data_IF_878889441872
#
_entry.id   IF_878889441872
#
_cell.length_a   1.000
_cell.length_b   1.000
_cell.length_c   1.000
_cell.angle_alpha   90.00
_cell.angle_beta   90.00
_cell.angle_gamma   90.00
#
_symmetry.space_group_name_H-M   'P 1'
#
loop_
_entity.id
_entity.type
_entity.pdbx_description
1 polymer ?
#
# COMPACT_ATOMS: atom_id res chain seq x y z
N UNK A 1 34.37 -18.69 -30.09
CA UNK A 1 33.33 -18.14 -31.35
C UNK A 1 31.84 -18.46 -30.92
N UNK A 2 31.07 -17.75 -30.56
CA UNK A 2 30.81 -16.29 -31.90
C UNK A 2 30.18 -15.50 -30.80
N UNK A 3 30.48 -13.62 -30.65
CA UNK A 3 29.84 -12.93 -29.78
C UNK A 3 28.61 -12.57 -30.59
N UNK A 4 27.33 -12.46 -29.84
CA UNK A 4 26.31 -11.90 -30.75
C UNK A 4 25.81 -10.31 -29.72
N UNK A 5 26.38 -9.24 -30.19
CA UNK A 5 26.40 -8.30 -29.32
C UNK A 5 24.82 -7.59 -29.55
N UNK A 6 23.77 -7.29 -29.44
CA UNK A 6 21.97 -7.12 -29.36
C UNK A 6 22.36 -4.99 -29.01
N UNK A 7 22.53 -4.85 -29.65
CA UNK A 7 22.47 -3.28 -30.07
C UNK A 7 21.38 -2.14 -29.65
N UNK A 8 21.33 -1.14 -29.07
CA UNK A 8 20.16 -0.54 -28.54
C UNK A 8 20.09 0.33 -29.88
N UNK A 9 18.94 0.23 -30.34
CA UNK A 9 18.47 1.69 -31.16
C UNK A 9 17.89 3.06 -30.23
N UNK A 10 18.06 3.77 -30.90
CA UNK A 10 17.39 5.21 -30.52
C UNK A 10 16.89 5.28 -31.66
N UNK A 11 15.57 5.94 -30.91
CA UNK A 11 14.58 6.66 -32.23
C UNK A 11 14.35 8.25 -31.95
N UNK A 12 14.80 9.19 -32.23
CA UNK A 12 14.38 10.68 -32.50
C UNK A 12 13.74 11.26 -32.97
N UNK A 13 12.77 11.84 -32.13
CA UNK A 13 12.11 13.22 -32.80
C UNK A 13 11.96 13.64 -34.44
N UNK A 14 10.96 14.01 -34.54
CA UNK A 14 10.35 15.28 -35.18
C UNK A 14 8.99 15.67 -34.95
N UNK A 15 8.53 16.43 -34.63
CA UNK A 15 8.76 17.70 -35.19
C UNK A 15 7.47 18.61 -35.22
N UNK A 16 6.62 19.77 -34.08
CA UNK A 16 6.69 20.93 -34.73
C UNK A 16 5.02 20.69 -35.27
N UNK A 17 4.23 21.50 -34.80
CA UNK A 17 3.58 22.83 -34.97
C UNK A 17 2.29 23.46 -34.49
N UNK A 18 2.76 24.67 -33.88
CA UNK A 18 1.48 25.27 -32.68
C UNK A 18 0.00 25.63 -33.63
N UNK A 19 -0.50 26.21 -33.26
CA UNK A 19 -1.52 26.80 -33.69
C UNK A 19 -3.21 27.62 -32.30
N UNK A 20 -2.65 28.94 -32.30
CA UNK A 20 -3.46 29.38 -31.72
C UNK A 20 -4.75 30.03 -32.29
N UNK A 21 -5.56 29.56 -31.39
CA UNK A 21 -7.00 30.60 -31.75
C UNK A 21 -7.87 30.70 -30.39
N UNK A 22 -7.56 31.60 -29.32
CA UNK A 22 -8.16 32.62 -29.36
C UNK A 22 -9.65 32.43 -28.71
N UNK A 23 -10.00 33.27 -27.68
CA UNK A 23 -11.00 33.75 -27.02
C UNK A 23 -12.55 34.18 -27.55
N UNK A 24 -13.63 33.52 -27.52
CA UNK A 24 -14.54 34.70 -27.09
C UNK A 24 -16.12 34.04 -25.90
N UNK A 25 -16.03 34.82 -24.92
CA UNK A 25 -17.07 34.80 -23.72
C UNK A 25 -18.62 35.49 -24.18
N UNK A 26 -19.54 34.12 -23.76
CA UNK A 26 -20.89 35.28 -23.16
C UNK A 26 -20.99 34.64 -22.02
N UNK A 27 -21.60 35.57 -21.52
CA UNK A 27 -22.39 35.81 -19.94
C UNK A 27 -23.83 35.82 -20.62
N UNK A 28 -24.49 35.44 -20.18
CA UNK A 28 -26.29 35.71 -19.65
C UNK A 28 -26.77 34.68 -19.41
N UNK A 29 -27.73 34.58 -18.16
CA UNK A 29 -28.55 35.73 -18.07
C UNK A 29 -29.81 34.84 -17.23
N UNK A 30 -30.11 35.15 -16.16
CA UNK A 30 -31.35 34.81 -14.92
C UNK A 30 -32.54 34.98 -15.95
N UNK A 31 -33.57 34.04 -15.77
CA UNK A 31 -35.07 34.40 -15.63
C UNK A 31 -35.38 33.49 -15.21
N UNK A 32 -36.19 34.24 -14.24
CA UNK A 32 -37.47 33.06 -13.51
C UNK A 32 -39.10 33.32 -14.07
N UNK A 33 -39.55 32.00 -14.53
CA UNK A 33 -41.35 32.17 -14.31
C UNK A 33 -41.93 30.92 -13.97
N UNK A 34 -42.52 31.78 -13.16
CA UNK A 34 -43.41 30.04 -12.66
C UNK A 34 -44.67 30.44 -13.62
N UNK A 35 -45.97 29.25 -13.31
CA UNK A 35 -47.06 29.31 -14.34
C UNK A 35 -47.91 28.13 -14.71
N UNK A 36 -48.92 27.68 -12.84
CA UNK A 36 -49.74 26.93 -12.77
C UNK A 36 -50.82 26.88 -14.17
N UNK A 37 -50.98 25.15 -14.37
CA UNK A 37 -52.12 25.00 -15.06
C UNK A 37 -52.57 23.65 -15.15
N UNK A 38 -53.81 22.96 -14.91
CA UNK A 38 -54.32 22.34 -14.48
C UNK A 38 -54.50 21.32 -15.73
N UNK A 39 -54.41 19.73 -15.54
CA UNK A 39 -55.15 18.47 -15.86
C UNK A 39 -55.65 18.19 -17.41
N UNK A 40 -55.31 16.92 -17.18
CA UNK A 40 -55.96 15.89 -17.55
C UNK A 40 -55.57 14.69 -18.37
N UNK A 41 -56.62 13.53 -17.70
CA UNK A 41 -56.48 12.46 -17.57
C UNK A 41 -56.54 11.72 -18.97
N UNK A 42 -55.28 10.92 -19.12
CA UNK A 42 -54.72 9.58 -20.49
C UNK A 42 -54.02 8.88 -20.05
N UNK A 43 -55.26 7.53 -19.38
CA UNK A 43 -54.36 6.29 -19.62
C UNK A 43 -53.06 5.60 -19.81
N UNK A 44 -52.87 5.12 -18.41
CA UNK A 44 -51.64 4.38 -18.48
C UNK A 44 -51.59 2.82 -19.26
N UNK A 45 -50.56 3.37 -20.60
CA UNK A 45 -49.94 1.99 -21.23
C UNK A 45 -48.70 1.87 -20.12
N UNK A 46 -48.65 0.70 -19.44
CA UNK A 46 -47.43 -0.11 -19.37
C UNK A 46 -46.74 -0.05 -20.26
N UNK A 47 -45.43 0.41 -20.76
CA UNK A 47 -44.90 -0.48 -21.49
C UNK A 47 -43.62 -0.76 -20.72
N UNK A 48 -43.72 -2.07 -20.56
CA UNK A 48 -42.49 -3.08 -20.09
C UNK A 48 -41.62 -2.59 -20.95
N UNK A 49 -40.18 -1.99 -20.19
CA UNK A 49 -39.17 -1.80 -20.88
C UNK A 49 -38.27 -3.10 -20.57
N UNK A 50 -38.57 -3.46 -21.97
CA UNK A 50 -37.80 -4.87 -22.14
C UNK A 50 -36.53 -4.64 -21.85
N UNK A 51 -35.84 -5.89 -20.83
CA UNK A 51 -34.44 -5.22 -20.80
C UNK A 51 -33.62 -5.54 -21.73
N UNK A 52 -33.30 -4.67 -22.53
CA UNK A 52 -32.19 -4.77 -23.70
C UNK A 52 -31.06 -5.42 -23.08
N UNK A 53 -30.63 -6.76 -23.48
CA UNK A 53 -29.16 -7.49 -22.74
C UNK A 53 -28.40 -6.00 -22.63
N UNK A 54 -27.83 -6.30 -21.59
CA UNK A 54 -26.74 -5.86 -21.56
C UNK A 54 -25.45 -6.29 -22.85
N UNK A 55 -25.39 -5.83 -23.52
CA UNK A 55 -23.92 -6.30 -24.09
C UNK A 55 -23.30 -6.96 -23.39
N UNK A 56 -22.82 -7.95 -23.43
CA UNK A 56 -21.44 -8.30 -22.35
C UNK A 56 -20.28 -7.37 -23.32
N UNK A 57 -20.03 -6.55 -22.43
CA UNK A 57 -18.24 -5.25 -22.76
C UNK A 57 -17.81 -6.71 -22.63
N UNK A 58 -17.12 -6.48 -23.87
CA UNK A 58 -15.89 -7.22 -23.85
C UNK A 58 -15.07 -6.46 -23.22
N UNK A 59 -14.99 -6.54 -21.69
CA UNK A 59 -14.20 -6.44 -20.52
C UNK A 59 -12.55 -6.78 -20.90
N UNK A 60 -11.54 -7.05 -20.96
CA UNK A 60 -10.41 -6.91 -21.45
C UNK A 60 -9.77 -8.55 -20.13
N UNK A 61 -10.37 -8.36 -18.49
CA UNK A 61 -10.67 -9.33 -18.05
C UNK A 61 -11.52 -9.24 -17.22
N UNK A 62 -11.82 -10.13 -15.89
CA UNK A 62 -12.47 -10.22 -14.85
C UNK A 62 -11.75 -10.39 -13.71
N UNK A 63 -11.88 -9.60 -12.51
CA UNK A 63 -10.98 -9.53 -11.40
C UNK A 63 -11.16 -9.88 -10.44
N UNK A 64 -11.11 -11.56 -8.98
CA UNK A 64 -11.65 -10.96 -8.09
C UNK A 64 -10.43 -10.60 -7.04
N UNK A 65 -10.88 -9.23 -6.61
CA UNK A 65 -10.47 -9.03 -5.43
C UNK A 65 -10.65 -9.68 -4.27
N UNK A 66 -9.96 -10.27 -3.26
CA UNK A 66 -10.54 -10.38 -2.03
C UNK A 66 -9.39 -10.31 -1.18
N UNK A 67 -9.64 -8.86 -0.11
CA UNK A 67 -9.06 -8.15 0.48
C UNK A 67 -8.57 -9.13 2.08
N UNK A 68 -7.48 -8.42 2.39
CA UNK A 68 -6.78 -8.64 3.96
C UNK A 68 -7.72 -8.31 4.84
N UNK A 69 -7.96 -8.84 6.23
CA UNK A 69 -8.69 -8.94 7.33
C UNK A 69 -8.37 -6.76 7.38
N UNK A 70 -9.21 -6.53 8.23
CA UNK A 70 -9.93 -4.89 8.50
C UNK A 70 -10.67 -3.94 6.51
N UNK A 71 -10.54 -5.04 5.86
CA UNK A 71 -11.21 -4.33 4.54
C UNK A 71 -10.91 -3.10 3.75
N UNK A 72 -11.30 -2.55 3.32
CA UNK A 72 -11.26 -1.42 2.16
C UNK A 72 -11.86 0.00 3.66
N UNK A 73 -11.19 1.17 2.88
CA UNK A 73 -10.98 1.96 4.01
C UNK A 73 -10.08 2.35 5.05
N UNK A 74 -8.57 1.69 4.93
CA UNK A 74 -7.89 1.03 6.02
C UNK A 74 -6.62 2.11 5.74
N UNK A 75 -6.83 2.89 4.48
CA UNK A 75 -6.26 3.62 4.31
C UNK A 75 -4.12 3.77 4.32
N UNK A 76 -4.48 2.36 3.72
CA UNK A 76 -3.22 1.46 4.21
C UNK A 76 -3.35 0.57 3.00
N UNK A 77 -3.31 -0.74 3.48
CA UNK A 77 -2.59 -1.86 2.69
C UNK A 77 -3.90 -2.49 1.45
N UNK A 78 -5.21 -2.46 2.07
CA UNK A 78 -6.31 -2.64 0.99
C UNK A 78 -6.76 -1.57 0.31
N UNK A 79 -6.23 -0.70 0.58
CA UNK A 79 -6.76 0.50 -0.02
C UNK A 79 -5.85 0.70 -1.45
N UNK A 80 -4.29 0.58 -0.65
CA UNK A 80 -3.64 0.32 -1.93
C UNK A 80 -3.46 -0.55 -3.11
N UNK A 81 -3.87 -1.62 -2.46
CA UNK A 81 -4.55 -3.30 -3.49
C UNK A 81 -5.71 -2.49 -4.60
N UNK A 82 -7.03 -2.02 -3.84
CA UNK A 82 -7.50 -1.06 -4.82
C UNK A 82 -7.38 -0.23 -5.61
N UNK A 83 -6.26 0.46 -5.52
CA UNK A 83 -6.09 1.63 -6.34
C UNK A 83 -5.13 0.98 -7.43
N UNK A 84 -4.75 0.42 -7.72
CA UNK A 84 -4.14 -0.76 -8.06
C UNK A 84 -5.19 -1.75 -9.26
N UNK A 85 -5.90 -1.68 -8.89
CA UNK A 85 -7.32 -2.34 -9.89
C UNK A 85 -8.08 -1.49 -10.17
N UNK A 86 -8.53 -0.58 -10.03
CA UNK A 86 -9.05 1.00 -9.68
C UNK A 86 -8.20 1.57 -11.46
N UNK A 87 -7.21 0.85 -11.36
CA UNK A 87 -6.02 1.89 -12.23
C UNK A 87 -5.93 0.76 -13.56
N UNK A 88 -6.40 -0.33 -13.37
CA UNK A 88 -6.38 -1.51 -14.51
C UNK A 88 -7.83 -1.03 -15.15
N UNK A 89 -8.94 -1.02 -13.82
CA UNK A 89 -10.11 -0.43 -15.11
C UNK A 89 -9.81 0.09 -15.88
N UNK A 90 -9.30 1.79 -15.52
CA UNK A 90 -9.11 2.63 -16.57
C UNK A 90 -8.35 2.82 -17.68
N UNK A 91 -7.45 2.35 -17.44
CA UNK A 91 -6.01 1.90 -18.24
C UNK A 91 -6.65 0.75 -18.91
N UNK A 92 -6.70 -0.06 -18.95
CA UNK A 92 -6.60 -1.35 -19.40
C UNK A 92 -8.19 -2.39 -19.54
N UNK A 93 -9.51 -1.69 -19.13
CA UNK A 93 -10.52 -1.94 -19.55
C UNK A 93 -11.14 -3.10 -18.51
N UNK A 94 -10.10 -3.03 -17.53
CA UNK A 94 -10.56 -4.42 -16.47
C UNK A 94 -11.52 -4.30 -15.87
N UNK A 95 -12.48 -5.50 -15.63
CA UNK A 95 -14.02 -5.76 -14.88
C UNK A 95 -13.28 -6.52 -13.42
N UNK A 96 -13.47 -5.86 -12.49
CA UNK A 96 -13.34 -6.25 -10.83
C UNK A 96 -14.54 -6.74 -9.75
N UNK A 97 -14.33 -7.62 -9.40
CA UNK A 97 -15.48 -7.49 -7.87
C UNK A 97 -14.51 -7.63 -6.66
N UNK A 98 -15.36 -6.50 -5.59
CA UNK A 98 -14.37 -6.82 -4.01
C UNK A 98 -15.21 -7.78 -2.98
N UNK A 99 -14.09 -8.45 -2.35
CA UNK A 99 -14.57 -9.15 -0.97
C UNK A 99 -14.00 -8.70 0.22
N UNK A 100 -14.32 -8.69 1.24
CA UNK A 100 -14.03 -8.61 2.17
C UNK A 100 -14.19 -9.43 3.25
N UNK A 101 -13.26 -10.66 2.80
CA UNK A 101 -13.70 -11.39 4.54
C UNK A 101 -13.56 -11.07 5.76
N UNK A 102 -14.30 -11.49 6.78
CA UNK A 102 -14.23 -10.86 8.15
C UNK A 102 -13.22 -11.84 8.95
N UNK A 103 -12.87 -12.86 8.53
CA UNK A 103 -11.94 -14.20 8.99
C UNK A 103 -11.54 -15.09 8.28
N UNK A 104 -10.05 -15.50 9.04
CA UNK A 104 -9.27 -16.14 8.26
C UNK A 104 -9.97 -18.02 7.82
N UNK A 105 -11.23 -18.26 8.20
CA UNK A 105 -11.54 -19.26 7.55
C UNK A 105 -12.24 -18.74 6.28
N UNK A 106 -12.90 -17.75 6.64
CA UNK A 106 -13.64 -17.19 5.55
C UNK A 106 -12.45 -16.95 3.49
N UNK A 107 -11.72 -16.38 4.08
CA UNK A 107 -10.68 -16.93 2.73
C UNK A 107 -11.24 -18.14 1.68
N UNK A 108 -10.66 -19.14 2.33
CA UNK A 108 -10.66 -20.42 1.56
C UNK A 108 -12.04 -20.28 0.80
N UNK A 109 -13.03 -20.16 1.62
CA UNK A 109 -14.59 -20.31 1.26
C UNK A 109 -14.59 -19.35 -0.04
N UNK A 110 -14.54 -17.96 0.17
CA UNK A 110 -14.53 -17.04 -1.18
C UNK A 110 -13.70 -17.16 -2.55
N UNK A 111 -12.45 -18.31 -2.06
CA UNK A 111 -11.28 -18.18 -2.89
C UNK A 111 -12.14 -19.48 -3.94
N UNK A 112 -12.72 -20.15 -3.46
CA UNK A 112 -13.30 -21.39 -4.18
C UNK A 112 -14.78 -21.36 -4.56
N UNK A 113 -15.61 -20.21 -3.97
CA UNK A 113 -16.40 -19.46 -4.38
C UNK A 113 -16.40 -18.81 -5.81
N UNK A 114 -15.18 -17.89 -6.33
CA UNK A 114 -15.17 -17.31 -6.91
C UNK A 114 -14.38 -18.14 -8.14
N UNK A 115 -13.47 -19.33 -7.73
CA UNK A 115 -12.62 -19.97 -9.01
C UNK A 115 -13.86 -21.08 -9.32
N UNK A 116 -15.21 -21.30 -8.29
CA UNK A 116 -16.29 -22.27 -9.31
C UNK A 116 -17.21 -21.13 -10.21
N UNK A 117 -16.97 -19.98 -10.07
CA UNK A 117 -18.24 -19.04 -10.30
C UNK A 117 -17.96 -19.13 -11.46
N UNK A 118 -19.30 -19.00 -12.78
CA UNK A 118 -19.56 -19.21 -14.19
C UNK A 118 -20.04 -17.55 -14.28
N UNK A 119 -20.43 -17.31 -13.58
CA UNK A 119 -21.15 -15.81 -14.21
C UNK A 119 -20.97 -14.58 -12.93
N UNK A 120 -20.37 -13.62 -12.68
CA UNK A 120 -19.03 -13.62 -14.04
C UNK A 120 -17.87 -14.96 -13.65
N UNK A 121 -17.31 -15.35 -14.29
CA UNK A 121 -15.90 -16.26 -14.37
C UNK A 121 -14.97 -15.24 -14.29
N UNK A 122 -14.50 -15.68 -13.58
CA UNK A 122 -12.89 -14.78 -12.88
C UNK A 122 -11.53 -15.21 -13.72
N UNK A 123 -11.00 -14.45 -14.66
CA UNK A 123 -9.55 -14.46 -15.31
C UNK A 123 -8.65 -14.47 -14.54
N UNK A 124 -8.66 -13.86 -12.73
CA UNK A 124 -7.40 -13.92 -11.86
C UNK A 124 -8.06 -13.49 -10.93
N UNK A 125 -7.79 -14.33 -9.79
CA UNK A 125 -8.72 -14.25 -8.45
C UNK A 125 -7.41 -13.53 -7.62
N UNK A 126 -7.08 -12.17 -7.26
CA UNK A 126 -6.48 -12.05 -6.06
C UNK A 126 -6.33 -11.57 -4.95
N UNK A 127 -5.85 -12.38 -3.74
CA UNK A 127 -5.90 -12.66 -2.62
C UNK A 127 -4.43 -11.64 -1.84
N UNK A 128 -5.32 -10.33 -1.37
CA UNK A 128 -4.25 -9.58 -0.61
C UNK A 128 -3.86 -9.93 0.22
N UNK A 129 -2.88 -10.67 0.92
CA UNK A 129 -2.23 -10.32 2.43
C UNK A 129 -1.96 -11.85 2.53
N UNK A 130 -1.10 -12.05 3.49
CA UNK A 130 -0.51 -13.79 3.70
C UNK A 130 -1.00 -14.35 4.61
N UNK A 131 -2.06 -14.13 5.15
CA UNK A 131 -3.30 -14.91 6.05
C UNK A 131 -4.11 -16.05 5.04
N UNK A 132 -4.01 -15.09 3.53
CA UNK A 132 -4.57 -16.07 3.00
C UNK A 132 -4.12 -17.28 2.19
N UNK A 133 -2.68 -17.33 1.92
CA UNK A 133 -1.54 -18.70 1.90
C UNK A 133 -2.27 -19.84 1.92
N UNK A 134 -2.67 -19.90 3.21
CA UNK A 134 -3.32 -22.20 3.67
C UNK A 134 -4.69 -22.17 2.14
N UNK A 135 -5.52 -21.27 2.69
CA UNK A 135 -6.60 -21.90 1.77
C UNK A 135 -6.46 -21.14 0.42
N UNK A 136 -5.40 -20.69 -0.25
CA UNK A 136 -5.28 -20.47 -1.92
C UNK A 136 -4.48 -21.67 -1.99
N UNK A 137 -3.41 -22.38 -0.95
CA UNK A 137 -2.36 -23.82 -1.26
C UNK A 137 -3.82 -24.42 -1.68
N UNK A 138 -4.92 -24.44 -0.56
CA UNK A 138 -5.85 -25.91 -0.78
C UNK A 138 -6.48 -25.23 -2.00
N UNK A 139 -7.44 -24.12 -2.60
CA UNK A 139 -7.81 -23.73 -3.73
C UNK A 139 -7.21 -24.08 -5.04
N UNK A 140 -6.06 -23.57 -4.89
CA UNK A 140 -5.39 -23.78 -6.74
C UNK A 140 -5.40 -25.16 -6.81
N UNK A 141 -4.87 -26.02 -6.00
CA UNK A 141 -4.61 -27.08 -5.71
C UNK A 141 -5.90 -28.01 -6.44
N UNK A 142 -7.21 -27.13 -5.97
CA UNK A 142 -8.10 -28.10 -6.84
C UNK A 142 -9.09 -27.36 -8.21
N UNK A 143 -8.52 -25.81 -8.21
CA UNK A 143 -8.96 -25.37 -9.07
C UNK A 143 -7.76 -24.80 -10.43
N UNK A 144 -7.21 -26.04 -10.95
CA UNK A 144 -5.90 -25.54 -11.66
C UNK A 144 -6.01 -24.89 -13.04
N UNK A 145 -7.05 -24.77 -13.53
CA UNK A 145 -7.27 -23.82 -14.96
C UNK A 145 -7.43 -22.22 -14.23
N UNK A 146 -7.70 -21.87 -12.90
CA UNK A 146 -8.04 -20.81 -12.27
C UNK A 146 -6.70 -19.97 -12.11
N UNK A 147 -6.54 -18.67 -12.35
CA UNK A 147 -5.29 -18.06 -12.36
C UNK A 147 -5.52 -17.33 -10.91
N UNK A 148 -4.40 -17.10 -10.01
CA UNK A 148 -4.55 -16.90 -8.70
C UNK A 148 -3.17 -15.85 -9.26
N UNK A 149 -3.29 -15.17 -7.95
CA UNK A 149 -2.36 -13.78 -7.35
C UNK A 149 -2.12 -14.09 -5.78
N UNK A 150 -0.98 -13.99 -4.92
CA UNK A 150 -0.99 -13.63 -3.62
C UNK A 150 -0.31 -12.25 -3.34
N UNK A 151 -0.52 -11.61 -2.57
CA UNK A 151 0.36 -10.75 -1.91
C UNK A 151 0.61 -10.76 -0.73
N UNK A 152 2.38 -10.60 -0.25
CA UNK A 152 3.35 -10.96 0.82
C UNK A 152 2.97 -12.59 1.46
N UNK A 153 2.94 -13.54 0.36
CA UNK A 153 3.29 -14.69 0.53
C UNK A 153 3.86 -15.39 -0.81
N UNK A 154 4.10 -16.85 -0.25
CA UNK A 154 4.19 -17.61 -1.27
C UNK A 154 3.41 -18.44 -1.31
N UNK A 155 2.67 -18.72 -2.93
CA UNK A 155 2.30 -20.39 -2.45
C UNK A 155 2.82 -21.18 -3.71
N UNK A 156 3.23 -22.15 -3.32
CA UNK A 156 3.81 -23.39 -4.50
C UNK A 156 2.86 -23.84 -5.25
N UNK A 157 2.29 -23.06 -6.53
CA UNK A 157 1.15 -23.72 -7.56
C UNK A 157 1.41 -22.90 -8.81
N UNK A 158 1.45 -24.21 -10.13
CA UNK A 158 1.86 -23.29 -11.23
C UNK A 158 1.05 -22.36 -11.75
N UNK A 159 -0.39 -21.90 -11.16
CA UNK A 159 -1.33 -21.36 -11.35
C UNK A 159 -1.38 -19.86 -10.62
N UNK A 160 -0.39 -19.89 -9.48
CA UNK A 160 -0.50 -18.49 -8.63
C UNK A 160 0.82 -17.80 -8.95
N UNK A 161 0.59 -16.79 -9.06
CA UNK A 161 1.77 -15.80 -9.35
C UNK A 161 1.90 -14.84 -7.59
N UNK A 162 3.21 -15.11 -6.86
CA UNK A 162 3.48 -15.17 -5.62
C UNK A 162 4.34 -13.76 -5.58
N UNK A 163 3.37 -12.69 -5.02
CA UNK A 163 4.16 -11.13 -5.05
C UNK A 163 4.73 -10.72 -3.65
N UNK A 164 5.62 -10.76 -3.57
CA UNK A 164 6.73 -10.78 -2.26
C UNK A 164 7.61 -9.19 -2.22
N UNK A 165 7.32 -8.65 -0.61
CA UNK A 165 7.92 -7.58 -0.95
C UNK A 165 9.15 -7.83 0.33
N UNK A 166 10.44 -6.74 0.21
CA UNK A 166 11.23 -6.52 0.88
C UNK A 166 11.40 -5.64 1.91
N UNK A 167 9.85 -5.88 2.58
CA UNK A 167 9.61 -4.89 3.42
C UNK A 167 11.05 -4.62 4.36
N UNK A 168 11.93 -4.89 4.44
CA UNK A 168 13.01 -4.84 5.67
C UNK A 168 13.85 -3.83 5.02
N UNK A 169 13.97 -3.66 4.19
CA UNK A 169 14.72 -2.92 2.82
C UNK A 169 13.86 -1.14 3.19
N UNK A 170 12.58 -1.42 3.05
CA UNK A 170 11.63 0.08 3.56
C UNK A 170 11.82 0.62 4.65
N UNK A 171 11.52 -0.56 5.52
CA UNK A 171 11.48 -0.27 7.20
C UNK A 171 13.09 0.17 7.62
N UNK A 172 14.22 -0.53 7.16
CA UNK A 172 15.55 0.30 7.67
C UNK A 172 15.45 1.67 6.98
N UNK A 173 15.04 2.17 5.82
CA UNK A 173 15.04 3.83 5.83
C UNK A 173 14.53 4.46 6.57
N UNK A 174 13.45 3.47 7.26
CA UNK A 174 12.27 4.45 8.33
C UNK A 174 13.00 4.64 9.54
N UNK A 175 13.74 3.39 9.89
CA UNK A 175 14.61 3.00 11.28
C UNK A 175 16.00 4.20 11.26
N UNK A 176 16.39 4.47 9.84
CA UNK A 176 17.33 4.97 9.30
C UNK A 176 17.07 6.76 10.22
N UNK A 177 15.67 6.87 9.68
CA UNK A 177 15.13 8.27 9.50
C UNK A 177 15.04 8.59 10.91
N UNK A 178 14.21 7.57 11.72
CA UNK A 178 14.41 8.10 12.90
C UNK A 178 15.63 8.00 14.26
N UNK A 179 16.32 7.06 13.89
CA UNK A 179 17.67 7.12 14.37
C UNK A 179 18.85 8.81 14.29
N UNK A 180 18.41 9.03 13.13
CA UNK A 180 18.84 10.38 13.00
C UNK A 180 18.13 11.74 13.41
N UNK A 181 17.04 11.43 13.42
CA UNK A 181 15.97 13.10 13.92
C UNK A 181 16.47 12.53 15.54
N UNK A 182 15.85 11.50 16.03
CA UNK A 182 15.93 11.48 17.19
C UNK A 182 16.98 11.73 18.20
N UNK A 183 17.85 11.74 17.79
CA UNK A 183 19.29 12.49 18.57
C UNK A 183 19.55 14.43 18.36
N UNK A 184 18.71 14.88 17.56
CA UNK A 184 18.80 16.08 17.13
C UNK A 184 17.68 16.60 17.63
N UNK A 185 17.94 18.20 18.08
CA UNK A 185 16.55 19.11 18.30
C UNK A 185 15.63 19.58 17.30
N UNK A 186 14.43 18.42 16.86
CA UNK A 186 13.77 18.83 15.74
C UNK A 186 12.50 19.23 16.17
N UNK A 187 11.81 20.57 15.74
CA UNK A 187 10.65 21.15 16.32
C UNK A 187 9.95 21.36 14.58
N UNK A 188 9.22 20.36 14.38
CA UNK A 188 8.41 20.54 13.12
C UNK A 188 6.91 20.25 13.30
N UNK A 189 6.25 20.97 12.88
CA UNK A 189 4.70 21.01 12.71
C UNK A 189 4.20 21.02 13.96
N UNK A 190 3.57 19.99 14.18
CA UNK A 190 3.29 20.35 16.16
C UNK A 190 3.90 18.65 16.61
N UNK A 191 5.03 18.17 16.45
CA UNK A 191 5.83 17.79 17.21
C UNK A 191 7.35 18.02 16.86
N UNK A 192 8.07 17.32 18.27
CA UNK A 192 9.18 17.54 18.61
C UNK A 192 9.88 16.33 19.21
N UNK A 193 11.12 16.29 19.35
CA UNK A 193 11.95 14.97 19.80
C UNK A 193 13.02 15.46 21.30
N UNK A 194 13.08 14.88 21.52
CA UNK A 194 14.11 15.21 22.70
C UNK A 194 15.43 14.29 22.53
N UNK A 195 16.37 15.32 22.14
CA UNK A 195 18.13 14.37 22.24
C UNK A 195 18.75 13.83 23.25
N UNK A 196 18.27 14.45 24.60
CA UNK A 196 18.34 13.36 26.03
C UNK A 196 17.89 12.06 26.19
N UNK A 197 16.77 11.56 25.32
CA UNK A 197 15.82 10.61 25.45
C UNK A 197 16.30 9.13 24.65
N UNK A 198 16.88 9.60 23.23
CA UNK A 198 17.61 9.01 22.27
C UNK A 198 16.93 7.68 21.93
N UNK A 199 14.77 7.75 22.16
CA UNK A 199 14.22 6.23 22.26
C UNK A 199 13.38 6.79 20.89
N UNK A 200 13.13 5.05 20.73
CA UNK A 200 12.11 4.83 19.51
C UNK A 200 11.32 3.99 19.40
N UNK A 201 9.91 3.94 18.69
CA UNK A 201 9.15 3.00 18.45
C UNK A 201 8.98 2.43 17.67
N UNK A 202 9.01 0.79 17.75
CA UNK A 202 7.97 0.09 16.72
C UNK A 202 6.62 -0.62 17.40
N UNK A 203 5.46 -0.68 16.76
CA UNK A 203 3.98 -1.04 16.67
C UNK A 203 3.93 -1.97 15.30
N UNK A 204 3.44 -3.63 16.00
CA UNK A 204 3.68 -4.29 15.07
C UNK A 204 1.96 -4.69 14.81
N UNK A 205 1.18 -5.00 13.78
CA UNK A 205 -0.28 -5.44 13.99
C UNK A 205 -0.32 -7.13 14.57
N UNK A 206 0.52 -7.82 13.52
CA UNK A 206 0.81 -9.13 14.67
C UNK A 206 1.98 -9.86 15.19
N UNK A 207 1.92 -10.40 15.67
CA UNK A 207 3.18 -11.10 16.20
C UNK A 207 3.65 -12.45 14.97
N UNK A 208 4.09 -12.35 14.01
CA UNK A 208 3.98 -13.16 12.88
C UNK A 208 5.16 -12.34 11.60
N UNK A 209 5.94 -13.88 11.06
CA UNK A 209 7.39 -13.68 10.50
C UNK A 209 7.55 -12.62 9.40
N UNK A 210 6.25 -12.23 9.00
CA UNK A 210 6.65 -11.02 8.16
C UNK A 210 6.01 -9.47 8.59
N UNK A 211 5.93 -9.99 9.73
CA UNK A 211 5.80 -7.94 10.41
C UNK A 211 6.89 -8.24 11.18
N UNK A 212 7.72 -9.20 11.44
CA UNK A 212 9.30 -9.27 12.36
C UNK A 212 10.31 -8.94 10.82
N UNK A 213 9.68 -8.86 9.67
CA UNK A 213 10.94 -8.43 8.70
C UNK A 213 10.50 -6.66 8.77
N UNK A 214 9.60 -6.22 8.98
CA UNK A 214 9.28 -4.57 9.15
C UNK A 214 10.25 -4.34 10.73
N UNK A 215 10.14 -5.11 11.81
CA UNK A 215 10.59 -4.81 13.09
C UNK A 215 12.28 -4.87 12.45
N UNK A 216 12.63 -6.24 12.20
CA UNK A 216 14.29 -6.38 11.76
C UNK A 216 14.95 -5.14 10.82
N UNK A 217 14.65 -4.90 10.10
CA UNK A 217 14.47 -3.87 8.98
C UNK A 217 14.62 -2.52 9.78
N UNK A 218 13.84 -1.89 10.55
CA UNK A 218 13.32 -0.83 11.53
C UNK A 218 14.83 -0.69 12.60
N UNK A 219 14.72 -1.99 13.09
CA UNK A 219 16.06 -1.90 14.11
C UNK A 219 17.17 -1.62 13.38
N UNK A 220 17.45 -2.47 12.46
CA UNK A 220 18.97 -2.34 11.94
C UNK A 220 19.14 -1.36 11.31
N UNK A 221 18.10 0.05 10.65
CA UNK A 221 18.17 1.08 10.10
C UNK A 221 18.51 2.08 11.27
N UNK A 222 18.17 2.13 12.38
CA UNK A 222 18.07 2.57 13.78
C UNK A 222 19.66 2.20 14.08
N UNK A 223 20.22 1.26 14.03
CA UNK A 223 21.32 1.10 14.48
C UNK A 223 22.38 1.65 14.03
N UNK A 224 22.36 1.67 12.03
CA UNK A 224 22.70 2.14 11.42
C UNK A 224 23.42 3.91 11.13
N UNK A 225 22.19 4.37 12.12
CA UNK A 225 22.00 5.64 12.13
C UNK A 225 23.08 5.76 13.36
N UNK A 226 22.90 5.48 14.55
CA UNK A 226 23.30 5.56 15.45
C UNK A 226 22.45 4.05 16.75
N UNK A 227 23.57 3.34 16.95
CA UNK A 227 24.13 2.52 17.84
C UNK A 227 23.16 2.50 19.46
N UNK A 228 23.41 3.91 19.94
CA UNK A 228 23.02 4.24 21.05
C UNK A 228 21.48 4.77 21.25
N UNK A 229 21.20 4.05 20.21
CA UNK A 229 19.21 4.65 20.66
C UNK A 229 18.59 3.37 20.79
N UNK A 230 17.54 3.76 21.82
CA UNK A 230 16.52 2.35 22.14
C UNK A 230 15.66 2.37 21.01
N UNK A 231 15.69 0.88 21.28
CA UNK A 231 14.23 0.84 20.56
C UNK A 231 12.96 0.11 20.82
N UNK A 232 11.86 0.58 21.46
CA UNK A 232 10.78 -0.07 21.98
C UNK A 232 9.91 -0.54 21.24
N UNK A 233 9.54 -1.93 21.50
CA UNK A 233 8.67 -2.74 20.46
C UNK A 233 7.42 -3.40 21.11
N UNK A 234 6.21 -2.99 20.28
CA UNK A 234 5.23 -3.84 20.79
C UNK A 234 4.38 -4.29 19.59
N UNK A 235 3.17 -5.15 19.81
CA UNK A 235 2.54 -6.41 18.53
C UNK A 235 0.79 -6.14 19.42
N UNK A 236 0.00 -5.46 18.54
CA UNK A 236 -1.14 -5.41 18.81
C UNK A 236 -2.08 -6.06 18.99
N UNK A 237 -1.83 -7.06 17.99
CA UNK A 237 -2.35 -8.30 17.81
C UNK A 237 -3.47 -8.65 16.84
N UNK A 238 -3.87 -7.74 15.98
CA UNK A 238 -4.62 -7.38 14.88
C UNK A 238 -4.36 -6.04 13.91
N UNK A 239 -5.01 -6.13 13.09
CA UNK A 239 -4.67 -4.12 12.49
C UNK A 239 -5.52 -3.38 12.12
N UNK A 240 -6.31 -3.61 13.14
CA UNK A 240 -8.11 -2.60 12.99
C UNK A 240 -7.90 -1.96 14.38
N UNK A 241 -7.31 -2.03 15.69
CA UNK A 241 -7.54 -1.94 17.01
C UNK A 241 -7.27 -0.33 17.06
N UNK A 242 -7.68 1.05 16.63
CA UNK A 242 -7.01 1.77 17.09
C UNK A 242 -6.94 2.25 18.34
N UNK A 243 -7.73 1.92 18.80
CA UNK A 243 -7.54 2.46 20.36
C UNK A 243 -6.26 1.89 21.07
N UNK A 244 -6.57 0.48 20.78
CA UNK A 244 -5.74 -0.34 21.36
C UNK A 244 -4.13 0.06 20.47
N UNK A 245 -3.87 0.30 19.66
CA UNK A 245 -2.57 1.33 19.02
C UNK A 245 -2.46 2.60 19.46
N UNK A 246 -3.06 3.59 19.69
CA UNK A 246 -3.60 4.46 20.45
C UNK A 246 -2.73 4.86 21.99
N UNK A 247 -3.13 3.62 22.39
CA UNK A 247 -2.47 3.40 23.82
C UNK A 247 -1.66 2.95 23.93
N UNK A 248 -0.47 1.87 23.02
CA UNK A 248 0.42 1.63 23.16
C UNK A 248 1.69 2.45 22.23
N UNK A 249 1.40 3.55 21.42
CA UNK A 249 1.79 4.70 21.05
C UNK A 249 1.95 5.73 22.22
N UNK A 250 0.97 5.99 22.93
CA UNK A 250 0.74 6.78 23.64
C UNK A 250 1.84 6.21 24.85
N UNK A 251 1.83 5.15 25.71
CA UNK A 251 3.02 4.27 26.37
C UNK A 251 4.42 4.69 26.14
N UNK A 252 4.37 4.20 24.61
CA UNK A 252 6.08 4.54 24.41
C UNK A 252 6.16 5.93 24.40
N UNK A 253 5.62 7.04 23.80
CA UNK A 253 5.91 8.42 24.29
C UNK A 253 6.30 8.77 25.59
N UNK A 254 5.01 8.27 26.08
CA UNK A 254 5.58 8.57 28.12
C UNK A 254 6.81 8.19 28.43
N UNK A 255 7.38 7.13 27.86
CA UNK A 255 8.76 6.48 28.45
C UNK A 255 9.54 6.99 27.55
N UNK A 256 9.60 8.13 26.64
CA UNK A 256 10.98 8.83 26.06
C UNK A 256 10.74 8.38 24.48
N UNK A 257 10.12 7.50 24.04
CA UNK A 257 10.38 7.58 22.25
C UNK A 257 9.86 8.79 22.15
N UNK A 258 10.70 9.20 20.85
CA UNK A 258 10.33 10.73 20.02
C UNK A 258 9.45 10.50 18.64
N UNK A 259 9.95 9.25 17.87
CA UNK A 259 9.26 8.94 16.92
C UNK A 259 9.08 7.27 16.73
N UNK A 260 7.09 7.06 16.35
CA UNK A 260 7.34 5.44 16.61
C UNK A 260 6.77 5.61 14.96
N UNK A 261 7.22 4.41 14.87
CA UNK A 261 6.89 3.85 13.49
C UNK A 261 5.90 2.51 13.29
N UNK A 262 5.34 2.14 12.57
CA UNK A 262 4.20 0.99 12.62
C UNK A 262 4.16 -0.09 11.51
N UNK A 263 3.95 -1.30 11.54
CA UNK A 263 3.54 -1.96 10.38
C UNK A 263 2.08 -2.91 10.99
N UNK A 264 1.13 -1.82 11.20
CA UNK A 264 -0.03 -2.39 12.12
C UNK A 264 -1.15 -1.87 10.91
N UNK A 265 -1.57 -1.80 9.52
CA UNK A 265 -2.27 -1.36 8.80
C UNK A 265 -3.68 -0.29 9.15
N UNK A 266 -4.53 -0.33 9.46
CA UNK A 266 -6.07 0.92 9.76
C UNK A 266 -5.09 1.05 10.87
N UNK A 267 -5.24 0.27 12.00
CA UNK A 267 -4.81 0.50 13.45
C UNK A 267 -3.74 1.13 13.73
N UNK A 268 -3.10 1.52 12.37
CA UNK A 268 -1.79 3.19 12.85
C UNK A 268 -2.30 4.70 12.75
N UNK A 269 -4.14 4.63 12.64
CA UNK A 269 -4.46 5.81 12.59
C UNK A 269 -4.30 6.28 14.38
N UNK A 270 -4.37 5.03 15.18
CA UNK A 270 -4.35 5.15 16.68
C UNK A 270 -2.64 6.08 17.02
N UNK A 271 -1.90 5.79 16.41
CA UNK A 271 -0.28 5.83 16.88
C UNK A 271 -0.51 7.88 16.63
N UNK A 272 -0.73 8.06 15.02
CA UNK A 272 -0.87 9.55 14.67
C UNK A 272 -1.69 10.19 15.42
N UNK A 273 -2.81 9.45 16.30
CA UNK A 273 -3.56 10.28 17.61
C UNK A 273 -2.97 10.12 18.42
N UNK A 274 -1.90 10.09 19.10
CA UNK A 274 -1.23 9.35 19.98
C UNK A 274 0.24 10.46 20.19
N UNK A 275 0.83 10.48 18.72
CA UNK A 275 1.59 11.23 18.06
C UNK A 275 1.42 13.12 18.56
N UNK A 276 0.18 13.13 17.85
CA UNK A 276 -0.24 14.49 18.01
C UNK A 276 -0.78 15.12 19.16
N UNK A 277 -1.19 14.12 20.39
CA UNK A 277 -1.63 14.37 21.86
C UNK A 277 -0.37 14.82 22.56
N UNK A 278 0.59 13.62 22.16
CA UNK A 278 2.05 13.76 23.29
C UNK A 278 3.16 14.61 22.30
N UNK A 279 2.71 15.72 21.29
CA UNK A 279 3.59 16.67 20.73
C UNK A 279 4.79 15.33 20.31
N UNK A 280 4.64 14.66 19.37
CA UNK A 280 5.60 13.86 19.37
C UNK A 280 5.49 13.46 17.75
N UNK A 281 6.13 12.28 17.08
CA UNK A 281 6.70 12.02 15.35
C UNK A 281 5.82 10.54 15.40
N UNK A 282 4.96 10.34 14.11
CA UNK A 282 5.19 9.20 13.53
C UNK A 282 5.54 8.53 11.98
N UNK A 283 5.76 7.73 11.85
CA UNK A 283 6.33 6.73 10.30
C UNK A 283 5.32 6.11 10.05
N UNK A 284 4.20 6.45 9.07
CA UNK A 284 3.78 5.35 8.30
C UNK A 284 4.03 4.47 7.69
N UNK A 285 3.00 3.29 7.31
CA UNK A 285 3.12 2.16 6.50
C UNK A 285 2.56 2.19 5.22
N UNK A 286 2.70 1.42 4.04
CA UNK A 286 2.35 1.11 2.89
C UNK A 286 2.12 2.43 1.60
N UNK A 287 1.51 3.25 2.66
CA UNK A 287 0.81 4.54 1.15
C UNK A 287 1.63 5.70 1.95
N UNK A 288 1.58 6.96 1.68
CA UNK A 288 1.68 8.29 1.94
C UNK A 288 0.25 8.66 2.72
N UNK A 289 1.08 8.21 4.50
CA UNK A 289 -0.18 8.01 5.27
C UNK A 289 -0.17 9.91 5.78
N UNK A 290 0.82 10.72 5.85
CA UNK A 290 0.40 11.94 5.26
C UNK A 290 -0.82 12.75 4.61
N UNK A 291 -0.95 11.83 3.42
CA UNK A 291 -1.94 12.33 2.42
C UNK A 291 -3.42 11.96 2.80
N UNK A 292 -3.19 10.40 3.32
CA UNK A 292 -4.87 9.54 3.73
C UNK A 292 -5.15 9.75 4.93
N UNK A 293 -4.26 10.10 5.99
CA UNK A 293 -4.34 11.07 7.08
C UNK A 293 -4.40 12.37 7.15
N UNK A 294 -4.59 13.36 6.43
CA UNK A 294 -4.47 15.23 6.38
C UNK A 294 -4.52 15.24 7.93
N UNK A 295 -5.32 15.19 8.55
CA UNK A 295 -5.41 15.63 9.98
C UNK A 295 -4.01 15.55 10.80
N UNK A 296 -3.57 14.30 10.28
CA UNK A 296 -2.19 13.86 11.29
C UNK A 296 -0.92 14.23 11.01
N UNK A 297 -0.91 15.13 9.49
CA UNK A 297 0.21 15.35 8.71
C UNK A 297 1.34 16.28 9.10
N UNK A 298 0.64 17.11 9.78
CA UNK A 298 1.98 17.97 10.73
C UNK A 298 2.54 17.40 12.24
N UNK A 299 1.88 15.93 11.94
CA UNK A 299 3.36 14.92 13.01
C UNK A 299 3.87 13.59 12.38
N UNK A 300 3.39 13.26 11.14
CA UNK A 300 3.69 12.17 10.10
C UNK A 300 5.11 12.78 9.20
N UNK A 301 6.40 12.13 10.20
CA UNK A 301 7.58 12.85 9.71
C UNK A 301 7.49 12.42 8.06
N UNK A 302 7.22 10.48 7.84
CA UNK A 302 7.23 9.85 6.58
C UNK A 302 6.49 9.04 6.14
N UNK A 303 6.20 8.26 5.56
CA UNK A 303 5.73 6.75 5.16
C UNK A 303 6.79 5.45 4.76
N UNK A 304 6.87 4.32 5.21
CA UNK A 304 7.66 2.90 4.29
C UNK A 304 6.64 2.97 3.56
N UNK A 305 6.32 3.32 2.11
CA UNK A 305 5.59 2.74 0.77
C UNK A 305 5.74 1.44 0.71
N UNK A 306 4.55 0.69 0.59
CA UNK A 306 4.82 -0.76 0.11
C UNK A 306 4.33 -0.72 -1.31
N UNK A 307 4.16 -0.86 -2.63
CA UNK A 307 3.41 -0.81 -3.89
C UNK A 307 3.06 -1.93 -3.90
N UNK A 308 1.70 -2.07 -3.35
CA UNK A 308 1.22 -3.43 -3.45
C UNK A 308 0.04 -2.97 -4.84
N UNK A 309 -0.46 -1.18 -4.91
CA UNK A 309 -0.79 -0.59 -6.35
C UNK A 309 -0.60 -1.48 -7.63
N UNK A 310 0.71 -1.39 -7.65
CA UNK A 310 1.78 -1.35 -8.45
C UNK A 310 1.45 -3.12 -8.94
N UNK A 311 1.74 -4.13 -7.80
CA UNK A 311 1.96 -5.60 -8.19
C UNK A 311 0.50 -5.23 -8.29
N UNK A 312 -0.56 -5.16 -7.49
CA UNK A 312 -2.17 -5.15 -8.40
C UNK A 312 -2.35 -4.98 -10.09
N UNK A 313 -2.21 -3.86 -9.89
CA UNK A 313 -2.22 -3.65 -11.60
C UNK A 313 -1.32 -4.18 -12.43
N UNK A 314 -0.36 -4.66 -12.74
CA UNK A 314 0.86 -5.39 -13.07
C UNK A 314 0.27 -7.09 -13.05
N UNK A 315 -0.43 -7.83 -12.26
CA UNK A 315 -0.90 -8.54 -12.13
C UNK A 315 -2.15 -8.23 -12.80
N UNK A 316 -3.12 -7.35 -13.06
CA UNK A 316 -4.46 -7.63 -13.67
C UNK A 316 -4.13 -7.25 -15.54
N UNK A 317 -3.23 -6.30 -15.81
CA UNK A 317 -2.91 -5.99 -16.39
C UNK A 317 -1.99 -7.25 -17.67
N UNK A 318 -0.78 -7.93 -16.89
CA UNK A 318 -0.25 -9.06 -17.39
C UNK A 318 -1.61 -10.41 -17.37
N UNK A 319 -2.69 -10.23 -16.86
CA UNK A 319 -3.63 -11.48 -16.85
C UNK A 319 -4.28 -10.90 -18.20
N UNK A 320 -4.61 -9.41 -18.78
CA UNK A 320 -4.93 -9.23 -20.22
C UNK A 320 -4.40 -9.35 -21.52
N UNK A 321 -2.84 -9.81 -20.93
CA UNK A 321 -2.05 -9.66 -22.17
C UNK A 321 -1.73 -10.94 -22.04
N UNK A 322 -1.88 -12.21 -21.38
CA UNK A 322 -2.40 -13.78 -21.14
C UNK A 322 -0.23 -13.91 -20.70
N UNK A 323 -0.07 -13.22 -19.92
CA UNK A 323 1.32 -13.12 -19.95
C UNK A 323 1.39 -13.44 -17.82
N UNK A 324 0.67 -13.23 -17.14
CA UNK A 324 0.93 -13.37 -15.60
C UNK A 324 1.87 -14.69 -15.52
N UNK A 325 2.80 -14.27 -14.50
CA UNK A 325 3.96 -14.93 -13.86
C UNK A 325 3.62 -16.12 -13.23
N UNK A 326 3.03 -16.53 -13.69
CA UNK A 326 2.14 -17.75 -12.62
C UNK A 326 3.33 -18.99 -12.55
N UNK A 327 2.93 -19.54 -11.23
CA UNK A 327 4.23 -20.58 -10.39
C UNK A 327 5.58 -19.53 -10.31
N UNK A 328 5.81 -18.36 -10.54
CA UNK A 328 6.47 -17.75 -10.00
C UNK A 328 6.74 -16.88 -8.93
N UNK A 329 7.90 -16.62 -8.33
CA UNK A 329 7.86 -15.27 -7.54
C UNK A 329 8.38 -13.83 -7.36
N UNK A 330 7.58 -13.20 -7.80
CA UNK A 330 8.28 -11.66 -8.09
C UNK A 330 8.42 -11.04 -6.36
N UNK A 331 9.59 -10.25 -6.35
CA UNK A 331 10.47 -10.26 -4.75
C UNK A 331 10.27 -8.64 -5.58
N UNK A 332 10.12 -7.61 -4.79
CA UNK A 332 9.95 -6.49 -4.71
C UNK A 332 10.79 -5.37 -3.87
N UNK A 333 11.57 -4.95 -3.97
CA UNK A 333 12.66 -4.22 -3.06
C UNK A 333 13.36 -2.74 -3.77
N UNK A 334 14.02 -1.82 -2.73
CA UNK A 334 13.96 -0.86 -2.66
C UNK A 334 15.04 -0.42 -4.76
N UNK A 335 15.59 -1.60 -5.08
CA UNK A 335 16.29 -1.78 -6.13
C UNK A 335 14.87 -1.59 -7.58
N UNK A 336 13.74 -2.30 -7.24
CA UNK A 336 12.79 -2.17 -8.40
C UNK A 336 11.61 -1.18 -7.73
N UNK A 337 11.82 -0.36 -6.83
CA UNK A 337 11.11 0.77 -6.03
C UNK A 337 9.64 0.07 -6.00
N UNK A 338 9.53 -1.03 -5.20
CA UNK A 338 8.74 -1.73 -4.52
C UNK A 338 8.57 -1.53 -2.96
N UNK A 339 9.77 -1.21 -2.61
CA UNK A 339 9.12 -0.41 -1.19
C UNK A 339 10.49 0.89 -1.03
N UNK A 340 10.13 1.70 -0.23
CA UNK A 340 10.15 2.77 -0.02
C UNK A 340 10.17 3.82 1.50
N UNK A 341 10.81 4.90 0.89
CA UNK A 341 10.45 6.03 1.76
C UNK A 341 9.96 7.47 0.69
N UNK A 342 9.12 7.80 1.31
CA UNK A 342 8.37 9.01 1.00
C UNK A 342 8.19 10.24 2.52
N UNK A 343 8.42 11.19 2.29
CA UNK A 343 8.28 12.35 3.24
C UNK A 343 6.76 12.66 3.51
N UNK A 344 6.38 12.90 4.88
CA UNK A 344 5.26 13.57 4.71
C UNK A 344 5.23 14.96 4.47
N UNK A 345 4.22 15.63 3.50
CA UNK A 345 3.57 16.11 2.92
C UNK A 345 4.22 17.53 3.63
N UNK A 346 3.70 17.61 5.20
CA UNK A 346 3.60 19.09 5.97
C UNK A 346 5.06 19.13 6.26
N UNK A 347 5.93 18.38 6.75
CA UNK A 347 7.16 18.37 6.76
C UNK A 347 7.99 18.24 6.13
N UNK A 348 7.91 17.42 4.89
CA UNK A 348 9.42 17.49 3.69
C UNK A 348 9.77 18.97 3.82
N UNK A 349 9.70 19.60 3.74
CA UNK A 349 10.39 20.87 3.30
C UNK A 349 11.27 21.25 4.65
N UNK A 350 10.87 20.86 5.87
CA UNK A 350 11.41 20.94 7.10
C UNK A 350 12.51 19.81 7.30
N UNK A 351 12.35 18.68 6.80
CA UNK A 351 13.51 17.65 7.04
C UNK A 351 14.66 18.10 6.38
N UNK A 352 15.92 18.45 7.19
CA UNK A 352 17.24 18.32 7.35
C UNK A 352 18.10 18.28 6.26
N UNK A 353 18.91 18.67 4.75
CA UNK A 353 19.43 18.38 3.39
C UNK A 353 20.13 16.63 4.02
N UNK A 354 21.36 17.02 5.34
CA UNK A 354 22.42 16.23 5.26
C UNK A 354 21.46 14.84 5.83
N UNK A 355 20.21 14.92 6.21
CA UNK A 355 19.37 13.65 6.56
C UNK A 355 18.96 12.90 5.23
N UNK A 356 18.48 13.96 4.75
CA UNK A 356 17.78 13.72 2.92
C UNK A 356 19.14 12.93 2.36
N UNK A 357 20.04 13.21 2.43
CA UNK A 357 21.63 12.91 1.49
C UNK A 357 21.91 11.65 1.93
N UNK A 358 21.79 10.71 3.74
CA UNK A 358 22.10 9.89 4.39
C UNK A 358 21.55 8.85 4.14
N UNK A 359 19.82 9.36 3.98
CA UNK A 359 19.02 8.42 3.65
C UNK A 359 19.11 7.91 2.24
N UNK A 360 19.06 9.34 1.16
CA UNK A 360 19.74 8.43 -0.28
C UNK A 360 20.74 7.75 -0.35
N UNK A 361 21.97 7.73 0.06
CA UNK A 361 22.90 7.43 -0.07
C UNK A 361 22.84 5.60 0.61
N UNK A 362 22.40 5.80 1.84
CA UNK A 362 21.72 4.37 2.45
C UNK A 362 21.13 3.53 1.66
N UNK A 363 20.02 4.21 0.86
CA UNK A 363 19.53 3.45 -0.20
C UNK A 363 20.02 2.67 -1.26
N UNK A 364 20.88 3.54 -1.91
CA UNK A 364 21.59 3.31 -2.89
C UNK A 364 22.41 2.07 -2.81
N UNK A 365 23.07 2.12 -1.49
CA UNK A 365 23.74 1.04 -0.84
C UNK A 365 23.11 -0.38 -0.78
N UNK A 366 21.92 0.10 0.10
CA UNK A 366 21.10 -1.27 0.23
C UNK A 366 20.32 -1.91 -1.36
N UNK A 367 20.19 -1.05 -1.84
CA UNK A 367 19.62 -1.37 -3.60
C UNK A 367 20.77 -2.00 -4.17
N UNK A 368 21.75 -1.54 -4.60
CA UNK A 368 23.23 -2.45 -4.62
C UNK A 368 23.57 -3.70 -3.95
N UNK A 369 23.23 -3.79 -3.06
CA UNK A 369 23.76 -4.81 -2.21
C UNK A 369 25.09 -4.86 -1.06
N UNK A 370 25.57 -3.45 -0.83
CA UNK A 370 26.54 -3.10 -0.49
C UNK A 370 25.95 -3.34 1.25
N UNK A 371 24.63 -2.66 1.69
CA UNK A 371 24.53 -2.74 3.04
C UNK A 371 23.57 -4.49 2.57
N UNK A 372 23.16 -5.51 3.50
CA UNK A 372 22.81 -6.35 3.94
C UNK A 372 21.88 -6.11 4.58
N UNK A 373 20.44 -5.93 4.88
CA UNK A 373 19.24 -5.91 5.57
C UNK A 373 19.03 -6.84 6.26
N UNK A 374 19.01 -7.05 7.63
CA UNK A 374 18.61 -9.17 7.96
C UNK A 374 16.84 -8.48 7.85
N UNK A 375 16.39 -9.97 7.91
CA UNK A 375 14.78 -10.58 7.82
C UNK A 375 14.17 -10.89 8.64
N UNK A 376 14.83 -11.16 9.85
CA UNK A 376 14.87 -11.51 11.25
C UNK A 376 15.19 -10.60 12.11
N UNK A 377 14.23 -10.95 13.25
CA UNK A 377 14.86 -10.11 14.86
C UNK A 377 15.83 -10.83 15.39
N UNK A 378 16.95 -9.81 15.54
CA UNK A 378 18.21 -10.65 16.21
C UNK A 378 17.76 -10.74 17.75
N UNK A 379 18.13 -12.01 18.18
CA UNK A 379 17.46 -12.97 19.06
C UNK A 379 18.48 -12.03 20.71
N UNK A 380 18.89 -10.84 20.67
CA UNK A 380 19.41 -10.15 21.85
C UNK A 380 18.84 -10.25 22.71
N UNK A 381 18.61 -11.63 23.61
CA UNK A 381 17.61 -11.63 24.55
C UNK A 381 18.25 -10.67 25.99
N UNK A 382 16.82 -10.20 26.38
CA UNK A 382 17.03 -9.42 27.53
C UNK A 382 17.41 -10.14 28.46
N UNK A 383 18.72 -10.11 28.97
CA UNK A 383 19.20 -11.15 30.38
C UNK A 383 18.89 -10.74 31.47
#
# INVERSE_FOLDING_TARGET
MRDQKITRRRLLASGGAAATAALAGCAGGFENFGGSGAGDEGSSESQQATASGIDESDGAATVGMVYALGGLDDRSFNDAANRGIQRARLDDGVEYTNHEPTSVAGFGQIQAELASSANPSYDLICCIGFLQAEGLSETASEYTDQQFMIVDSVVEADNVASYVFREHEGSFQAGNLAGLLTTRDVDLGAGATNPEETTVGFIGGLDQPLIHKFEAGFRAGVEYANADVDVLTEYLGNFDDVQGARDIAARMYNDGADIVYHAAGGAGVGIFQAAQAHGRYAIGVDSDQSRSNPRYADVVLASMVKRVNVAVYDAATATVADNLPAGEVVSLGLDSDGVGIVYGTSLEPAIPDDVREALSTSREQVAAGDIVVPTERSNTGGA
#
